data_IF_276353892441
#
_entry.id   IF_276353892441
#
_cell.length_a   1.000
_cell.length_b   1.000
_cell.length_c   1.000
_cell.angle_alpha   90.00
_cell.angle_beta   90.00
_cell.angle_gamma   90.00
#
_symmetry.space_group_name_H-M   'P 1'
#
loop_
_entity.id
_entity.type
_entity.pdbx_description
1 polymer ?
#
# COMPACT_ATOMS: atom_id res chain seq x y z
N UNK A 1 9.32 2.60 68.35
CA UNK A 1 8.97 2.49 67.28
C UNK A 1 10.33 1.70 66.69
N UNK A 2 10.10 0.78 66.12
CA UNK A 2 11.37 -0.01 65.48
C UNK A 2 11.25 1.11 64.19
N UNK A 3 12.32 1.39 63.50
CA UNK A 3 12.51 1.99 62.40
C UNK A 3 12.63 0.55 61.54
N UNK A 4 11.92 0.37 60.53
CA UNK A 4 12.13 -0.87 59.44
C UNK A 4 13.62 -0.09 58.38
N UNK A 5 14.55 -1.73 58.69
CA UNK A 5 15.77 -1.80 57.83
C UNK A 5 15.66 -0.78 56.48
N UNK A 6 16.71 0.03 56.12
CA UNK A 6 16.57 1.06 55.33
C UNK A 6 16.66 0.17 53.53
N UNK A 7 16.87 -0.91 53.57
CA UNK A 7 16.39 -1.52 52.58
C UNK A 7 15.09 -1.76 52.11
N UNK A 8 14.34 -1.99 53.20
CA UNK A 8 12.66 -2.44 53.48
C UNK A 8 12.50 -1.22 53.54
N UNK A 9 12.51 -0.33 53.95
CA UNK A 9 12.29 1.24 53.68
C UNK A 9 12.36 1.81 51.78
N UNK A 10 13.01 1.66 51.32
CA UNK A 10 13.38 2.03 49.93
C UNK A 10 12.58 0.82 48.83
N UNK A 11 12.39 -0.22 49.74
CA UNK A 11 11.63 -0.72 48.51
C UNK A 11 9.86 -0.56 48.98
N UNK A 12 9.20 -0.29 49.84
CA UNK A 12 8.21 0.48 50.10
C UNK A 12 7.97 1.95 49.91
N UNK A 13 8.57 2.52 49.60
CA UNK A 13 9.10 4.22 48.97
C UNK A 13 9.09 3.59 47.13
N UNK A 14 9.35 2.98 46.50
CA UNK A 14 9.86 2.54 45.56
C UNK A 14 7.83 1.87 44.97
N UNK A 15 7.43 1.13 45.43
CA UNK A 15 6.30 0.87 45.72
C UNK A 15 5.45 1.21 45.55
N UNK A 16 5.50 2.41 46.64
CA UNK A 16 4.08 3.79 46.70
C UNK A 16 4.42 4.66 45.07
N UNK A 17 5.70 4.15 45.08
CA UNK A 17 5.76 5.37 43.52
C UNK A 17 5.36 4.73 42.87
N UNK A 18 5.36 3.62 42.39
CA UNK A 18 5.04 2.70 41.32
C UNK A 18 3.31 2.72 41.31
N UNK A 19 3.17 2.53 42.29
CA UNK A 19 1.09 2.74 42.26
C UNK A 19 0.84 3.78 42.24
N UNK A 20 1.55 4.71 42.60
CA UNK A 20 0.90 6.42 42.91
C UNK A 20 0.78 6.38 40.88
N UNK A 21 2.49 6.03 40.30
CA UNK A 21 2.56 6.54 39.43
C UNK A 21 1.40 5.58 37.64
N UNK A 22 1.15 4.37 38.62
CA UNK A 22 0.00 3.61 37.89
C UNK A 22 -1.17 4.10 37.76
N UNK A 23 -1.51 4.36 39.13
CA UNK A 23 -3.05 5.26 38.93
C UNK A 23 -2.73 6.36 38.32
N UNK A 24 -2.26 7.10 38.64
CA UNK A 24 -2.15 8.64 37.96
C UNK A 24 -2.32 8.08 36.19
N UNK A 25 -1.05 7.31 35.59
CA UNK A 25 -1.14 7.16 34.46
C UNK A 25 -1.86 6.01 33.52
N UNK A 26 -2.07 5.16 34.46
CA UNK A 26 -3.24 4.25 33.90
C UNK A 26 -4.16 4.09 33.97
N UNK A 27 -4.56 5.11 35.08
CA UNK A 27 -6.52 5.01 35.36
C UNK A 27 -6.85 6.58 34.94
N UNK A 28 -5.94 7.40 35.88
CA UNK A 28 -6.87 9.22 35.79
C UNK A 28 -6.54 9.68 34.53
N UNK A 29 -5.35 9.57 34.08
CA UNK A 29 -4.93 9.74 32.85
C UNK A 29 -5.77 9.56 31.56
N UNK A 30 -5.86 8.15 31.47
CA UNK A 30 -6.93 7.76 30.42
C UNK A 30 -8.29 8.17 30.69
N UNK A 31 -8.62 8.17 31.68
CA UNK A 31 -10.40 8.61 31.78
C UNK A 31 -10.37 9.90 31.72
N UNK A 32 -9.71 10.77 32.08
CA UNK A 32 -9.46 11.84 31.82
C UNK A 32 -9.82 12.21 30.36
N UNK A 33 -9.20 12.22 29.57
CA UNK A 33 -8.57 11.90 28.07
C UNK A 33 -9.74 11.11 27.44
N UNK A 34 -10.04 10.61 27.71
CA UNK A 34 -11.41 9.84 26.89
C UNK A 34 -12.70 10.20 27.40
N UNK A 35 -12.57 11.37 28.84
CA UNK A 35 -14.40 11.66 28.89
C UNK A 35 -13.97 13.01 28.41
N UNK A 36 -13.05 13.90 28.28
CA UNK A 36 -12.79 15.40 27.36
C UNK A 36 -12.80 14.72 25.80
N UNK A 37 -12.33 13.71 25.55
CA UNK A 37 -12.47 12.97 23.95
C UNK A 37 -13.96 13.16 23.06
N UNK A 38 -14.85 12.24 24.45
CA UNK A 38 -16.60 12.20 24.21
C UNK A 38 -16.79 13.23 24.12
N UNK A 39 -16.77 14.18 25.33
CA UNK A 39 -17.59 15.59 25.29
C UNK A 39 -17.13 16.37 23.90
N UNK A 40 -16.05 16.91 23.44
CA UNK A 40 -15.68 17.63 22.80
C UNK A 40 -15.73 16.76 20.82
N UNK A 41 -15.09 15.59 21.25
CA UNK A 41 -14.99 14.89 19.41
C UNK A 41 -15.72 13.46 19.63
N UNK A 42 -17.05 13.67 19.96
CA UNK A 42 -17.74 11.82 20.28
C UNK A 42 -17.37 11.26 19.04
N UNK A 43 -17.75 11.52 17.55
CA UNK A 43 -17.82 10.52 16.86
C UNK A 43 -16.22 10.42 16.51
N UNK A 44 -14.45 11.22 16.77
CA UNK A 44 -14.00 10.99 16.11
C UNK A 44 -13.69 9.78 18.13
N UNK A 45 -13.66 9.92 18.70
CA UNK A 45 -13.44 9.42 19.89
C UNK A 45 -14.47 7.75 19.82
N UNK A 46 -14.99 7.83 18.86
CA UNK A 46 -15.72 6.41 18.92
C UNK A 46 -15.45 5.85 17.42
N UNK A 47 -14.07 6.53 16.88
CA UNK A 47 -13.29 6.00 15.52
C UNK A 47 -14.11 6.18 14.34
N UNK A 48 -14.95 7.45 14.30
CA UNK A 48 -15.68 8.13 13.02
C UNK A 48 -16.12 7.35 12.33
N UNK A 49 -17.24 6.40 12.52
CA UNK A 49 -17.74 5.50 12.00
C UNK A 49 -18.85 5.87 11.35
N UNK A 50 -18.47 5.71 9.84
CA UNK A 50 -19.70 5.90 8.60
C UNK A 50 -20.72 4.86 8.28
N UNK A 51 -21.66 5.55 8.63
CA UNK A 51 -23.27 5.17 8.14
C UNK A 51 -24.16 5.10 7.18
N UNK A 52 -24.93 3.97 6.65
CA UNK A 52 -25.44 3.93 5.34
C UNK A 52 -26.90 3.29 6.15
N UNK A 53 -27.99 4.14 5.69
CA UNK A 53 -29.45 3.43 6.09
C UNK A 53 -29.56 2.82 7.50
N UNK A 54 -28.91 3.39 8.78
CA UNK A 54 -28.67 3.35 10.13
C UNK A 54 -27.89 2.24 10.16
N UNK A 55 -27.37 1.82 9.01
CA UNK A 55 -26.11 0.48 10.09
C UNK A 55 -24.55 1.02 9.66
N UNK A 56 -23.73 0.67 10.56
CA UNK A 56 -22.21 1.50 10.45
C UNK A 56 -21.99 0.44 9.26
N UNK A 57 -21.06 1.23 8.41
CA UNK A 57 -20.46 0.05 7.26
C UNK A 57 -19.07 0.19 7.04
N UNK A 58 -18.59 1.01 8.10
CA UNK A 58 -16.89 1.53 8.06
C UNK A 58 -16.71 2.26 8.96
N UNK A 59 -15.29 2.95 8.72
CA UNK A 59 -14.98 4.11 9.48
C UNK A 59 -14.61 5.15 8.78
N UNK A 60 -14.28 6.43 8.59
CA UNK A 60 -13.29 7.62 7.86
C UNK A 60 -12.19 7.34 7.93
N UNK A 61 -11.32 6.37 9.02
CA UNK A 61 -10.41 6.36 9.23
C UNK A 61 -9.69 5.43 8.55
N UNK A 62 -10.42 4.17 8.39
CA UNK A 62 -9.91 2.81 7.63
C UNK A 62 -10.30 2.41 6.20
N UNK A 63 -9.39 2.60 5.48
CA UNK A 63 -10.03 1.90 4.18
C UNK A 63 -10.60 0.68 3.93
N UNK A 64 -10.67 0.42 2.67
CA UNK A 64 -11.64 -1.36 2.58
C UNK A 64 -10.91 -1.26 0.83
N UNK A 65 -11.39 -2.62 0.88
CA UNK A 65 -11.09 -3.13 -0.80
C UNK A 65 -12.65 -2.68 -1.36
N UNK A 66 -12.45 -2.44 -2.41
CA UNK A 66 -13.55 -2.28 -3.52
C UNK A 66 -13.53 -3.19 -4.98
N UNK A 67 -13.28 -4.49 -4.58
CA UNK A 67 -13.44 -5.42 -5.03
C UNK A 67 -14.84 -6.89 -4.96
N UNK A 68 -14.91 -7.08 -6.22
CA UNK A 68 -15.45 -8.67 -5.78
C UNK A 68 -15.31 -10.13 -5.22
N UNK A 69 -15.92 -10.64 -4.75
CA UNK A 69 -15.77 -12.09 -4.44
C UNK A 69 -14.40 -12.84 -5.02
N UNK A 70 -13.88 -12.52 -6.05
CA UNK A 70 -13.26 -12.99 -6.85
C UNK A 70 -11.49 -12.70 -6.79
N UNK A 71 -11.63 -11.28 -6.08
CA UNK A 71 -10.32 -9.91 -5.61
C UNK A 71 -10.28 -9.00 -6.87
N UNK A 72 -11.26 -9.35 -7.55
CA UNK A 72 -11.09 -8.36 -9.36
C UNK A 72 -11.74 -6.99 -8.75
N UNK A 73 -11.35 -5.97 -9.07
CA UNK A 73 -11.46 -4.07 -9.32
C UNK A 73 -13.19 -4.11 -9.22
N UNK A 74 -14.16 -3.83 -8.53
CA UNK A 74 -15.46 -3.43 -9.22
C UNK A 74 -15.29 -2.10 -9.73
N UNK A 75 -15.40 -1.80 -11.44
CA UNK A 75 -14.77 -0.69 -12.46
C UNK A 75 -15.68 0.45 -11.69
N UNK A 76 -17.36 0.42 -11.71
CA UNK A 76 -17.97 1.73 -10.91
C UNK A 76 -17.45 2.01 -9.58
N UNK A 77 -16.54 1.60 -9.00
CA UNK A 77 -15.98 2.78 -7.63
C UNK A 77 -14.57 2.92 -7.62
N UNK A 78 -14.66 3.79 -6.92
CA UNK A 78 -12.72 4.05 -6.92
C UNK A 78 -11.78 3.31 -6.41
N UNK A 79 -10.96 2.63 -6.33
CA UNK A 79 -9.73 1.70 -6.13
C UNK A 79 -9.02 2.33 -4.89
N UNK A 80 -9.01 1.83 -4.09
CA UNK A 80 -7.97 2.46 -2.30
C UNK A 80 -6.50 2.32 -3.21
N UNK A 81 -5.70 2.37 -2.19
CA UNK A 81 -4.28 2.11 -2.65
C UNK A 81 -4.06 0.58 -2.14
N UNK A 82 -2.82 0.11 -2.50
CA UNK A 82 -2.36 -1.80 -1.99
C UNK A 82 -2.35 -1.61 -0.91
N UNK A 83 -3.18 -2.58 0.03
CA UNK A 83 -2.63 -3.13 1.31
C UNK A 83 -1.86 -3.91 1.21
N UNK A 84 -1.00 -3.87 2.58
CA UNK A 84 -0.85 -5.56 2.87
C UNK A 84 -0.71 -5.93 4.31
N UNK A 85 -1.56 -5.69 5.14
CA UNK A 85 -2.60 -6.05 6.08
C UNK A 85 -3.66 -7.24 6.10
N UNK A 86 -2.82 -8.69 5.94
CA UNK A 86 -3.84 -9.68 5.61
C UNK A 86 -3.69 -9.66 4.19
N UNK A 87 -5.37 -9.74 3.72
CA UNK A 87 -5.68 -10.58 2.33
C UNK A 87 -5.84 -8.82 2.07
N UNK A 88 -5.67 -7.85 2.77
CA UNK A 88 -6.39 -6.30 2.23
C UNK A 88 -7.13 -5.61 3.11
N UNK A 89 -6.34 -4.98 3.99
CA UNK A 89 -7.18 -3.89 4.68
C UNK A 89 -7.88 -4.13 6.34
N UNK A 90 -7.22 -5.43 6.72
CA UNK A 90 -7.40 -6.76 7.90
C UNK A 90 -7.02 -5.66 8.96
N UNK A 91 -8.16 -5.54 9.53
CA UNK A 91 -7.70 -4.49 11.00
C UNK A 91 -6.80 -5.41 11.88
N UNK A 92 -6.92 -6.23 11.74
CA UNK A 92 -6.54 -7.80 13.10
C UNK A 92 -4.94 -7.82 12.32
N UNK A 93 -4.57 -7.53 11.45
CA UNK A 93 -3.50 -7.64 10.66
C UNK A 93 -2.70 -6.53 10.45
N UNK A 94 -2.89 -5.04 10.91
CA UNK A 94 -2.08 -4.08 10.14
C UNK A 94 -0.91 -4.00 10.23
N UNK A 95 -0.21 -3.72 8.83
CA UNK A 95 1.31 -4.25 8.41
C UNK A 95 1.66 -3.16 7.35
N UNK A 96 3.03 -3.05 7.35
CA UNK A 96 3.82 -2.69 6.47
C UNK A 96 4.13 -3.44 5.49
N UNK A 97 4.29 -3.64 4.23
CA UNK A 97 5.45 -4.56 3.43
C UNK A 97 6.50 -4.83 3.65
N UNK A 98 7.46 -4.10 4.64
CA UNK A 98 8.48 -3.83 5.21
C UNK A 98 9.79 -3.81 4.25
N UNK A 99 9.25 -3.29 2.59
CA UNK A 99 10.49 -4.04 1.38
C UNK A 99 10.81 -2.41 1.82
N UNK A 100 11.98 -2.27 1.29
CA UNK A 100 12.80 -1.09 0.98
C UNK A 100 13.30 -1.35 -0.82
N UNK A 101 13.59 0.01 -1.17
CA UNK A 101 13.98 0.39 -2.59
C UNK A 101 15.28 -0.41 -3.22
N UNK A 102 16.00 -0.89 -2.38
CA UNK A 102 16.96 -2.27 -2.54
C UNK A 102 16.43 -3.07 -3.17
N UNK A 103 14.87 -3.74 -2.60
CA UNK A 103 14.66 -5.12 -2.85
C UNK A 103 14.13 -5.35 -4.47
N UNK A 104 14.86 -5.21 -5.52
CA UNK A 104 14.28 -4.98 -6.93
C UNK A 104 14.86 -6.40 -7.54
N UNK A 105 15.40 -7.47 -7.02
CA UNK A 105 15.45 -8.97 -7.51
C UNK A 105 14.83 -9.99 -6.81
N UNK A 106 13.62 -10.79 -7.96
CA UNK A 106 12.21 -11.89 -7.32
C UNK A 106 13.52 -12.76 -6.66
N UNK A 107 12.43 -13.72 -6.08
CA UNK A 107 13.08 -14.87 -6.19
C UNK A 107 12.21 -15.67 -6.66
N UNK A 108 12.57 -16.50 -7.99
CA UNK A 108 11.77 -16.94 -9.29
C UNK A 108 11.04 -18.22 -8.49
N UNK A 109 9.95 -18.98 -8.39
CA UNK A 109 9.68 -19.90 -7.88
C UNK A 109 10.26 -20.92 -8.79
N UNK A 110 9.93 -22.49 -8.01
CA UNK A 110 10.74 -23.27 -8.54
C UNK A 110 9.69 -24.41 -8.44
N UNK A 111 9.59 -25.02 -9.95
CA UNK A 111 8.91 -25.95 -10.22
C UNK A 111 8.94 -27.44 -9.37
N UNK A 112 7.83 -27.78 -8.71
CA UNK A 112 8.09 -28.81 -7.85
C UNK A 112 8.40 -28.94 -6.55
N UNK A 113 9.21 -27.83 -6.15
CA UNK A 113 9.12 -27.51 -4.55
C UNK A 113 7.89 -26.93 -3.96
N UNK A 114 8.10 -27.22 -2.59
CA UNK A 114 6.72 -26.73 -1.76
C UNK A 114 7.08 -25.59 -0.59
N UNK A 115 6.53 -25.04 -0.06
CA UNK A 115 6.77 -24.30 1.20
C UNK A 115 6.51 -24.81 2.49
N UNK A 116 6.88 -24.24 3.50
CA UNK A 116 6.80 -24.87 4.60
C UNK A 116 5.15 -25.09 5.18
N UNK A 117 4.23 -24.97 4.28
CA UNK A 117 3.19 -25.24 5.01
C UNK A 117 2.56 -26.20 3.67
N UNK A 118 3.60 -26.93 2.89
CA UNK A 118 2.96 -27.48 2.05
C UNK A 118 2.39 -27.30 0.47
N UNK A 119 2.57 -25.88 0.37
CA UNK A 119 2.03 -25.10 -0.90
C UNK A 119 3.16 -25.85 -1.73
N UNK A 120 2.83 -25.15 -3.42
CA UNK A 120 3.91 -25.00 -4.04
C UNK A 120 4.58 -24.21 -3.86
N UNK A 121 5.80 -23.73 -4.42
CA UNK A 121 6.23 -22.71 -4.10
C UNK A 121 6.21 -21.45 -5.15
N UNK A 122 5.55 -20.45 -4.79
CA UNK A 122 5.09 -18.90 -5.78
C UNK A 122 6.36 -18.47 -6.17
N UNK A 123 7.60 -18.74 -4.94
CA UNK A 123 8.45 -17.44 -4.79
C UNK A 123 7.88 -16.65 -4.17
N UNK A 124 9.17 -15.00 -4.49
CA UNK A 124 8.42 -13.40 -3.93
C UNK A 124 8.95 -12.66 -5.05
N UNK A 125 8.06 -11.62 -5.13
CA UNK A 125 8.09 -10.90 -5.77
C UNK A 125 9.12 -9.48 -5.12
N UNK A 126 9.77 -9.03 -5.87
CA UNK A 126 10.65 -7.67 -5.00
C UNK A 126 9.71 -6.70 -5.10
N UNK A 127 9.88 -5.95 -4.08
CA UNK A 127 9.15 -4.10 -4.46
C UNK A 127 9.22 -3.75 -5.38
N UNK A 128 9.91 -3.57 -6.41
CA UNK A 128 9.70 -3.43 -7.60
C UNK A 128 9.13 -3.72 -8.46
N UNK A 129 9.24 -5.35 -8.63
CA UNK A 129 8.32 -6.15 -9.25
C UNK A 129 6.43 -6.00 -9.10
N UNK A 130 6.44 -5.54 -7.73
CA UNK A 130 5.25 -5.62 -6.66
C UNK A 130 4.96 -3.45 -7.47
N UNK A 131 5.33 -2.70 -7.25
CA UNK A 131 5.27 -1.65 -8.46
C UNK A 131 4.34 -1.51 -9.28
N UNK A 132 5.85 -2.82 -9.93
CA UNK A 132 5.77 -2.52 -11.86
C UNK A 132 4.28 -3.44 -12.05
N UNK A 133 3.71 -4.07 -11.57
CA UNK A 133 2.84 -4.81 -11.99
C UNK A 133 1.39 -3.88 -11.49
N UNK A 134 1.67 -3.48 -10.42
CA UNK A 134 -0.10 -2.52 -9.41
C UNK A 134 0.35 -1.69 -10.70
N UNK A 135 0.97 -0.94 -11.21
CA UNK A 135 1.37 0.12 -12.07
C UNK A 135 0.75 -0.43 -13.42
N UNK A 136 0.73 -1.40 -14.08
CA UNK A 136 0.57 -2.06 -14.94
C UNK A 136 -0.94 -2.21 -15.24
N UNK A 137 -1.92 -3.35 -13.96
CA UNK A 137 -3.07 -2.93 -13.62
C UNK A 137 -3.51 -1.95 -13.50
N UNK A 138 -3.33 -0.92 -12.62
CA UNK A 138 -3.75 0.36 -12.65
C UNK A 138 -3.83 1.09 -14.46
N UNK A 139 -3.06 0.83 -15.12
CA UNK A 139 -2.89 1.67 -15.92
C UNK A 139 -3.95 0.88 -17.15
N UNK A 140 -3.97 -0.57 -17.09
CA UNK A 140 -5.22 -1.29 -18.35
C UNK A 140 -6.44 -0.77 -17.28
N UNK A 141 -7.19 -0.65 -15.80
CA UNK A 141 -7.98 -0.70 -15.16
C UNK A 141 -9.08 0.76 -15.85
N UNK A 142 -7.86 1.79 -16.08
CA UNK A 142 -7.83 3.29 -15.78
C UNK A 142 -7.72 3.70 -17.13
N UNK A 143 -7.44 2.95 -18.48
CA UNK A 143 -6.80 3.37 -19.27
C UNK A 143 -6.47 4.48 -19.66
N UNK A 144 -4.92 4.39 -18.75
CA UNK A 144 -3.58 5.31 -18.98
C UNK A 144 -2.45 4.28 -19.11
N UNK A 145 -1.60 4.90 -19.20
CA UNK A 145 -0.21 4.47 -19.80
C UNK A 145 0.37 3.78 -18.24
N UNK A 146 0.15 2.70 -18.04
CA UNK A 146 1.13 1.78 -16.60
C UNK A 146 2.69 1.63 -16.69
N UNK A 147 3.07 2.09 -17.92
CA UNK A 147 4.86 1.82 -17.86
C UNK A 147 5.66 2.49 -16.54
N UNK A 148 6.42 2.40 -16.56
CA UNK A 148 7.10 3.29 -15.51
C UNK A 148 8.38 3.10 -15.86
N UNK A 149 9.62 3.74 -15.74
CA UNK A 149 11.10 3.36 -15.66
C UNK A 149 11.37 2.46 -14.32
N UNK A 150 11.98 1.64 -15.17
CA UNK A 150 12.81 0.34 -14.52
C UNK A 150 11.65 -0.72 -14.31
N UNK A 151 10.74 -0.72 -15.28
CA UNK A 151 9.61 -1.71 -15.35
C UNK A 151 9.73 -2.32 -16.76
N UNK A 152 9.69 -3.72 -16.48
CA UNK A 152 9.39 -4.43 -18.30
C UNK A 152 8.22 -4.41 -18.69
N UNK A 153 7.76 -4.34 -19.97
CA UNK A 153 6.27 -4.07 -20.57
C UNK A 153 5.55 -5.50 -19.98
N UNK A 154 5.82 -6.22 -19.60
CA UNK A 154 5.15 -7.56 -19.32
C UNK A 154 4.73 -7.34 -17.27
N UNK A 155 5.22 -5.88 -16.84
CA UNK A 155 4.91 -5.56 -15.30
C UNK A 155 5.75 -6.68 -14.07
N UNK A 156 7.10 -6.73 -14.46
CA UNK A 156 8.14 -7.31 -13.77
C UNK A 156 9.15 -6.06 -13.47
N UNK A 157 10.25 -5.97 -12.72
CA UNK A 157 11.18 -5.09 -12.41
C UNK A 157 12.04 -5.36 -13.65
N UNK A 158 12.99 -4.52 -14.42
CA UNK A 158 14.06 -4.42 -15.50
C UNK A 158 15.15 -4.79 -14.79
N UNK A 159 15.46 -5.72 -14.23
CA UNK A 159 17.01 -6.10 -13.53
C UNK A 159 17.65 -6.48 -14.14
N UNK A 160 18.91 -6.57 -14.00
CA UNK A 160 19.94 -7.63 -14.79
C UNK A 160 20.69 -8.23 -13.44
N UNK A 161 21.26 -9.40 -13.49
CA UNK A 161 22.80 -10.20 -12.96
C UNK A 161 23.58 -9.94 -13.42
N UNK A 162 24.70 -9.28 -13.91
CA UNK A 162 25.98 -9.22 -14.47
C UNK A 162 26.90 -9.92 -14.05
N UNK A 163 27.79 -10.79 -15.11
CA UNK A 163 28.87 -11.77 -14.32
C UNK A 163 29.86 -11.48 -15.09
N UNK A 164 30.89 -10.84 -14.42
CA UNK A 164 31.62 -10.89 -13.43
C UNK A 164 31.02 -9.31 -12.31
N UNK A 165 30.82 -9.49 -11.64
CA UNK A 165 30.54 -8.42 -10.99
C UNK A 165 31.68 -7.25 -10.99
N UNK A 166 32.69 -7.61 -11.49
CA UNK A 166 33.66 -6.18 -11.45
C UNK A 166 34.27 -6.32 -13.45
N UNK A 167 34.34 -5.42 -13.71
CA UNK A 167 34.96 -5.30 -15.27
C UNK A 167 33.83 -5.70 -16.35
N UNK A 168 34.64 -5.79 -17.38
CA UNK A 168 33.05 -6.18 -18.56
C UNK A 168 32.72 -7.24 -18.62
N UNK A 169 31.35 -7.39 -18.85
CA UNK A 169 30.61 -8.24 -19.21
C UNK A 169 30.80 -9.81 -19.86
N UNK A 170 30.65 -10.35 -19.17
CA UNK A 170 30.31 -11.91 -19.90
C UNK A 170 29.08 -12.75 -19.91
N UNK A 171 28.52 -12.32 -19.45
CA UNK A 171 26.80 -12.89 -18.89
C UNK A 171 25.98 -12.06 -18.64
N UNK A 172 24.81 -12.25 -18.65
CA UNK A 172 23.93 -11.17 -18.71
C UNK A 172 22.73 -11.77 -17.87
N UNK A 173 21.82 -11.68 -16.85
CA UNK A 173 20.61 -12.65 -16.91
C UNK A 173 19.64 -11.47 -16.69
N UNK A 174 18.12 -11.81 -17.21
CA UNK A 174 16.92 -11.52 -16.45
C UNK A 174 16.24 -11.93 -15.57
N UNK A 175 16.78 -11.62 -14.16
CA UNK A 175 16.59 -11.89 -13.24
C UNK A 175 14.93 -12.29 -12.49
N UNK A 176 14.18 -11.17 -13.04
CA UNK A 176 12.77 -11.00 -12.83
C UNK A 176 11.71 -11.61 -13.73
N UNK A 177 12.47 -12.15 -15.07
CA UNK A 177 11.88 -12.56 -15.79
C UNK A 177 11.94 -14.43 -15.73
N UNK A 178 11.15 -15.09 -15.63
CA UNK A 178 11.59 -16.55 -15.48
C UNK A 178 11.75 -17.15 -17.03
N UNK A 179 12.55 -18.03 -17.20
CA UNK A 179 12.39 -19.15 -18.32
C UNK A 179 11.18 -19.78 -18.60
N UNK A 180 10.58 -19.73 -19.71
CA UNK A 180 10.73 -19.44 -20.92
C UNK A 180 10.60 -18.27 -21.28
N UNK A 181 10.88 -17.04 -20.72
CA UNK A 181 10.20 -15.64 -21.14
C UNK A 181 11.32 -15.05 -21.70
N UNK A 182 10.85 -14.21 -23.11
CA UNK A 182 12.03 -13.42 -23.82
C UNK A 182 11.77 -12.13 -22.99
N UNK A 183 13.16 -12.58 -22.61
CA UNK A 183 13.92 -10.95 -21.69
C UNK A 183 13.72 -9.70 -22.35
N UNK A 184 12.99 -8.78 -21.41
CA UNK A 184 12.60 -7.50 -21.78
C UNK A 184 13.80 -6.85 -22.99
N UNK A 185 15.19 -7.15 -22.91
CA UNK A 185 16.46 -6.58 -23.99
C UNK A 185 17.05 -7.61 -24.26
N UNK A 186 17.56 -7.84 -25.42
CA UNK A 186 18.60 -8.69 -26.01
C UNK A 186 19.57 -8.77 -25.77
N UNK A 187 20.00 -7.49 -25.49
CA UNK A 187 21.30 -7.70 -25.15
C UNK A 187 22.06 -6.38 -23.73
N UNK A 188 22.92 -6.60 -23.32
CA UNK A 188 23.50 -5.76 -23.09
C UNK A 188 25.16 -6.00 -22.50
N UNK A 189 25.53 -4.25 -22.57
CA UNK A 189 26.92 -3.79 -23.38
C UNK A 189 27.72 -5.17 -24.25
N UNK A 190 26.74 -5.35 -25.46
CA UNK A 190 27.10 -6.65 -25.98
C UNK A 190 27.33 -8.26 -25.79
N UNK A 191 26.70 -8.05 -24.41
CA UNK A 191 26.14 -9.72 -24.32
C UNK A 191 25.13 -10.05 -24.41
N UNK A 192 24.67 -11.03 -25.07
CA UNK A 192 23.16 -11.29 -24.65
C UNK A 192 22.47 -11.76 -23.61
N UNK A 193 21.54 -11.47 -23.52
CA UNK A 193 21.01 -11.32 -21.99
C UNK A 193 19.82 -12.48 -22.17
N UNK A 194 20.00 -13.35 -20.84
CA UNK A 194 19.47 -14.67 -20.77
C UNK A 194 18.47 -14.47 -19.66
N UNK A 195 16.79 -15.36 -19.95
CA UNK A 195 15.87 -15.05 -18.65
C UNK A 195 16.39 -15.84 -17.68
N UNK A 196 15.65 -15.66 -16.83
CA UNK A 196 15.87 -16.22 -15.26
C UNK A 196 15.65 -17.49 -15.15
N UNK A 197 16.72 -18.34 -14.52
CA UNK A 197 16.23 -19.70 -14.20
C UNK A 197 15.98 -19.63 -13.00
N UNK A 198 14.64 -20.77 -12.07
CA UNK A 198 14.42 -21.09 -11.19
C UNK A 198 15.41 -21.74 -10.65
N UNK A 199 15.89 -21.50 -9.18
CA UNK A 199 16.66 -22.15 -8.87
C UNK A 199 17.96 -21.77 -8.20
N UNK A 200 18.63 -21.09 -9.69
CA UNK A 200 19.96 -20.57 -10.10
C UNK A 200 20.53 -19.36 -8.61
N UNK A 201 21.45 -19.84 -8.45
CA UNK A 201 22.25 -18.25 -7.76
C UNK A 201 22.56 -17.55 -8.10
N UNK A 202 22.37 -16.49 -8.25
CA UNK A 202 22.51 -15.08 -9.28
C UNK A 202 23.14 -14.20 -8.25
N UNK A 203 23.30 -14.73 -6.31
CA UNK A 203 24.02 -13.62 -5.84
C UNK A 203 25.62 -12.94 -6.12
N UNK A 204 26.50 -13.84 -7.13
CA UNK A 204 27.58 -13.11 -7.09
C UNK A 204 28.24 -12.29 -8.22
N UNK A 205 26.67 -12.04 -8.94
CA UNK A 205 26.60 -11.28 -10.18
C UNK A 205 25.90 -9.82 -9.70
N UNK A 206 26.49 -8.62 -10.16
CA UNK A 206 26.22 -7.33 -9.60
C UNK A 206 25.06 -7.30 -10.55
N UNK A 207 23.60 -6.18 -9.59
CA UNK A 207 22.50 -6.28 -9.76
C UNK A 207 22.65 -4.73 -10.37
N UNK A 208 21.47 -4.78 -11.90
CA UNK A 208 21.75 -3.71 -12.76
C UNK A 208 20.44 -3.31 -12.86
N UNK A 209 19.52 -2.31 -12.39
CA UNK A 209 18.57 -1.86 -12.44
C UNK A 209 18.58 -1.30 -14.17
N UNK A 210 18.01 -1.34 -14.70
CA UNK A 210 17.74 -1.16 -16.33
C UNK A 210 16.72 -0.06 -16.47
N UNK A 211 17.14 1.20 -16.74
CA UNK A 211 15.78 2.34 -16.84
C UNK A 211 15.77 2.62 -17.95
N UNK A 212 14.12 2.05 -18.60
CA UNK A 212 13.56 2.85 -19.77
C UNK A 212 12.92 4.10 -19.94
N UNK A 213 12.58 4.38 -20.83
CA UNK A 213 12.35 5.42 -21.74
C UNK A 213 10.71 6.00 -20.90
N UNK A 214 10.16 5.46 -20.57
CA UNK A 214 8.61 5.20 -20.03
C UNK A 214 8.59 6.41 -18.68
N UNK A 215 7.65 6.98 -19.16
CA UNK A 215 7.08 8.31 -17.98
C UNK A 215 5.99 7.65 -17.46
N UNK A 216 5.83 7.35 -16.18
CA UNK A 216 4.63 6.92 -15.27
C UNK A 216 3.49 8.11 -15.42
N UNK A 217 2.83 7.42 -15.91
CA UNK A 217 1.23 8.48 -15.54
C UNK A 217 1.02 7.79 -14.30
N UNK A 218 0.62 6.73 -14.00
CA UNK A 218 -0.06 6.17 -12.54
C UNK A 218 0.49 6.45 -11.16
N UNK A 219 0.24 7.06 -10.45
CA UNK A 219 0.97 8.05 -9.29
C UNK A 219 1.54 6.71 -8.69
N UNK A 220 2.45 7.27 -7.24
CA UNK A 220 2.91 6.73 -6.63
C UNK A 220 1.76 5.94 -5.90
N UNK A 221 1.13 6.46 -5.13
CA UNK A 221 0.04 6.08 -4.29
C UNK A 221 -1.09 4.65 -4.56
N UNK A 222 -0.87 4.66 -5.88
CA UNK A 222 -1.63 3.55 -6.86
C UNK A 222 -0.67 1.97 -6.56
N UNK A 223 0.59 2.44 -6.48
CA UNK A 223 1.61 1.51 -6.58
C UNK A 223 2.40 0.82 -5.56
N UNK A 224 2.10 2.00 -4.18
CA UNK A 224 2.50 1.23 -3.24
C UNK A 224 1.65 1.33 -1.83
N UNK A 225 2.14 0.42 -1.28
CA UNK A 225 1.46 0.22 0.11
C UNK A 225 1.42 1.40 1.52
N UNK A 226 0.21 1.64 2.17
CA UNK A 226 0.44 2.69 3.08
C UNK A 226 1.38 1.54 4.00
N UNK A 227 2.11 2.40 5.31
CA UNK A 227 2.32 1.86 6.16
C UNK A 227 1.83 0.86 7.49
N UNK A 228 0.63 1.09 7.40
CA UNK A 228 -0.38 0.93 8.47
C UNK A 228 -1.00 -0.42 7.51
N UNK A 229 -0.76 -0.70 6.17
CA UNK A 229 -1.96 -1.36 5.13
C UNK A 229 -3.80 -0.98 5.85
N UNK A 230 -4.00 -0.05 6.07
CA UNK A 230 -5.62 0.63 6.29
C UNK A 230 -5.72 1.83 6.15
N UNK A 231 -4.90 2.81 5.45
CA UNK A 231 -4.98 4.21 4.91
C UNK A 231 -5.78 4.37 4.08
N UNK A 232 -7.23 5.31 4.39
CA UNK A 232 -8.82 5.20 3.59
C UNK A 232 -8.34 6.11 1.99
N UNK A 233 -6.93 6.94 2.25
CA UNK A 233 -7.03 7.90 1.71
C UNK A 233 -5.86 7.66 0.33
N UNK A 234 -6.35 8.30 -0.91
CA UNK A 234 -5.58 8.39 -2.04
C UNK A 234 -5.15 9.71 -2.43
N UNK A 235 -4.00 9.99 -3.10
CA UNK A 235 -3.71 11.52 -3.89
C UNK A 235 -5.16 12.25 -5.06
N UNK A 236 -5.54 13.39 -4.77
CA UNK A 236 -6.07 13.62 -6.07
C UNK A 236 -5.54 12.89 -7.24
N UNK A 237 -4.49 13.26 -7.72
CA UNK A 237 -3.78 12.63 -9.13
C UNK A 237 -4.18 11.22 -9.03
N UNK A 238 -4.21 10.32 -7.94
CA UNK A 238 -4.71 9.14 -8.62
C UNK A 238 -6.60 8.88 -8.02
N UNK A 239 -7.07 9.52 -7.63
CA UNK A 239 -8.35 10.05 -7.66
C UNK A 239 -8.88 10.10 -9.50
N UNK A 240 -8.37 11.09 -10.03
CA UNK A 240 -8.00 11.44 -11.11
C UNK A 240 -8.31 11.03 -12.10
N UNK A 241 -7.41 10.09 -12.50
CA UNK A 241 -6.83 8.83 -13.38
C UNK A 241 -8.06 7.80 -13.16
N UNK A 242 -9.03 7.74 -11.84
CA UNK A 242 -9.43 7.04 -12.21
C UNK A 242 -11.40 7.30 -12.49
N UNK A 243 -11.16 8.64 -12.47
CA UNK A 243 -12.44 9.73 -13.03
C UNK A 243 -13.41 8.87 -14.05
N UNK A 244 -12.69 8.78 -15.75
CA UNK A 244 -13.12 8.54 -16.72
C UNK A 244 -13.45 7.32 -16.69
N UNK A 245 -13.55 6.37 -16.16
CA UNK A 245 -13.80 4.90 -15.73
C UNK A 245 -15.05 4.87 -14.79
N UNK A 246 -14.58 5.71 -13.71
CA UNK A 246 -16.24 5.55 -12.65
C UNK A 246 -17.10 6.41 -13.39
N UNK A 247 -16.77 7.39 -14.02
CA UNK A 247 -18.13 8.06 -14.89
C UNK A 247 -18.42 7.25 -15.69
N UNK A 248 -17.96 6.62 -16.79
CA UNK A 248 -18.23 5.73 -17.79
C UNK A 248 -19.53 4.34 -17.28
N UNK A 249 -18.97 3.91 -16.30
CA UNK A 249 -19.52 2.85 -15.26
C UNK A 249 -20.77 3.16 -14.85
N UNK A 250 -20.94 4.10 -14.61
CA UNK A 250 -21.88 5.34 -13.75
C UNK A 250 -22.55 5.58 -14.25
N UNK A 251 -22.70 5.89 -15.81
CA UNK A 251 -23.16 7.01 -16.92
C UNK A 251 -23.72 8.18 -16.24
N UNK A 252 -22.32 8.63 -15.57
CA UNK A 252 -22.49 9.93 -15.20
C UNK A 252 -21.41 10.97 -16.07
N UNK A 253 -21.34 12.21 -16.26
CA UNK A 253 -20.60 13.22 -16.68
C UNK A 253 -19.25 13.43 -15.96
N UNK A 254 -17.83 12.99 -16.55
CA UNK A 254 -16.79 13.28 -15.75
C UNK A 254 -16.63 14.24 -14.89
N UNK A 255 -17.62 15.59 -15.35
CA UNK A 255 -17.26 16.67 -14.55
C UNK A 255 -17.65 16.52 -13.65
N UNK A 256 -18.95 16.05 -13.18
CA UNK A 256 -19.78 15.21 -11.83
C UNK A 256 -18.79 14.46 -10.95
N UNK A 257 -17.83 13.90 -11.65
CA UNK A 257 -17.23 13.00 -10.86
C UNK A 257 -15.69 13.60 -10.16
N UNK A 258 -15.47 14.57 -11.33
CA UNK A 258 -14.66 15.84 -10.50
C UNK A 258 -14.66 16.74 -9.37
N UNK A 259 -16.44 16.93 -9.63
CA UNK A 259 -16.53 18.14 -8.52
C UNK A 259 -16.78 17.16 -7.33
N UNK A 260 -17.34 15.75 -7.43
CA UNK A 260 -17.17 14.98 -6.08
C UNK A 260 -15.76 14.75 -5.65
N UNK A 261 -14.62 14.24 -6.28
CA UNK A 261 -13.32 14.19 -6.00
C UNK A 261 -13.10 15.50 -5.23
N UNK A 262 -12.89 16.72 -5.84
CA UNK A 262 -12.99 18.05 -4.75
C UNK A 262 -13.58 18.16 -3.69
N UNK A 263 -14.27 17.74 -3.83
CA UNK A 263 -15.79 18.02 -2.26
C UNK A 263 -15.20 17.08 -1.18
N UNK A 264 -14.69 15.42 -1.88
CA UNK A 264 -13.86 14.83 -0.98
C UNK A 264 -12.72 14.87 -0.31
N UNK A 265 -11.97 16.13 -0.90
CA UNK A 265 -10.37 16.59 -1.27
C UNK A 265 -9.98 17.32 0.38
N UNK A 266 -10.00 16.28 1.22
CA UNK A 266 -9.05 17.23 2.17
C UNK A 266 -7.89 18.15 1.86
N UNK A 267 -7.64 19.07 2.33
CA UNK A 267 -6.87 19.84 1.82
C UNK A 267 -5.36 19.83 3.11
N UNK A 268 -4.38 20.69 2.91
CA UNK A 268 -3.01 20.99 3.52
C UNK A 268 -3.66 21.73 4.93
N UNK A 269 -3.46 20.65 6.28
CA UNK A 269 -3.80 21.61 7.80
C UNK A 269 -2.99 22.89 7.68
N UNK A 270 -3.46 23.73 8.06
CA UNK A 270 -3.22 25.50 7.95
C UNK A 270 -1.98 26.01 6.93
N UNK A 271 -2.69 25.47 5.62
CA UNK A 271 -2.21 25.79 4.64
C UNK A 271 -0.84 25.25 3.87
N UNK A 272 -0.28 24.42 5.09
CA UNK A 272 1.16 23.94 4.91
C UNK A 272 1.46 22.61 5.67
N UNK A 273 0.82 21.88 6.35
CA UNK A 273 0.74 20.89 6.66
C UNK A 273 -0.16 19.45 6.39
N UNK A 274 0.87 18.51 5.96
CA UNK A 274 0.17 17.26 5.43
C UNK A 274 0.14 17.55 3.86
N UNK A 275 -0.51 16.59 2.87
CA UNK A 275 -0.40 16.29 1.58
C UNK A 275 -2.31 16.45 1.29
N UNK A 276 -2.65 17.55 0.07
CA UNK A 276 -4.05 16.61 -0.54
C UNK A 276 -4.28 15.14 -0.19
N UNK A 277 -5.58 14.71 0.16
CA UNK A 277 -6.00 13.52 -0.03
C UNK A 277 -7.57 13.28 -0.23
N UNK A 278 -7.47 12.59 -0.68
CA UNK A 278 -9.27 11.84 -1.05
C UNK A 278 -9.99 10.41 -0.23
N UNK A 279 -10.56 10.58 0.55
CA UNK A 279 -11.26 9.79 1.30
C UNK A 279 -11.78 8.70 0.34
N UNK A 280 -11.53 7.53 0.23
CA UNK A 280 -12.20 6.37 -1.02
C UNK A 280 -13.39 5.83 -0.39
N UNK A 281 -13.37 5.93 1.02
CA UNK A 281 -15.24 5.13 1.61
C UNK A 281 -16.05 6.44 1.21
N UNK A 282 -15.73 7.53 1.47
CA UNK A 282 -17.04 8.78 1.63
C UNK A 282 -16.66 9.37 0.40
N UNK A 283 -15.81 9.00 -0.95
CA UNK A 283 -16.24 9.35 -2.18
C UNK A 283 -17.12 7.99 -2.97
N UNK A 284 -16.95 6.90 -2.76
CA UNK A 284 -17.47 6.00 -3.16
C UNK A 284 -18.87 5.77 -2.43
N UNK A 285 -19.08 6.22 -1.11
CA UNK A 285 -20.66 6.64 -0.96
C UNK A 285 -21.38 7.54 -1.65
N UNK A 286 -20.71 8.85 -1.73
CA UNK A 286 -21.60 9.80 -2.01
C UNK A 286 -22.10 9.60 -3.50
N UNK A 287 -21.55 8.97 -4.69
CA UNK A 287 -20.91 8.31 -5.47
C UNK A 287 -22.23 6.96 -5.65
N UNK A 288 -23.03 6.49 -4.72
CA UNK A 288 -24.15 5.60 -4.09
C UNK A 288 -25.28 6.41 -4.39
N UNK A 289 -25.20 7.67 -3.69
CA UNK A 289 -26.47 8.62 -3.57
C UNK A 289 -27.00 9.29 -4.39
N UNK A 290 -28.02 8.58 -4.54
CA UNK A 290 -28.88 9.35 -5.64
C UNK A 290 -28.71 10.65 -5.92
N UNK A 291 -28.73 11.51 -5.22
CA UNK A 291 -29.32 12.80 -4.89
C UNK A 291 -28.11 13.55 -5.54
N UNK A 292 -27.19 13.00 -4.50
CA UNK A 292 -25.27 14.20 -4.88
C UNK A 292 -24.79 13.25 -6.18
N UNK A 293 -25.65 12.43 -6.78
CA UNK A 293 -24.70 11.86 -8.33
C UNK A 293 -26.09 12.78 -9.21
N UNK A 294 -27.20 13.46 -8.84
CA UNK A 294 -28.00 14.36 -10.11
C UNK A 294 -27.29 15.31 -10.40
N UNK A 295 -27.61 15.61 -11.73
CA UNK A 295 -26.92 16.96 -12.75
C UNK A 295 -28.01 18.03 -12.01
N UNK A 296 -27.57 19.47 -11.99
CA UNK A 296 -28.33 20.66 -11.45
C UNK A 296 -28.48 20.74 -12.84
#
# INVERSE_FOLDING_TARGET
>A
MHRLPAWIGSHLAALRAVLVLTLVTGVIYPLVVTGVAQALFNDKANGSPVEKDGKVIGSAVIGQLFTDAEGEPIPKYFQSRPSAAGDGYDMLSAAASNLGPEDVVDTLPVPGQKDDEGNPDEGRQSLLTQVCARSKAAGELDGVRGGRPYCTPDGVGAVLKVFPAVGAPKRAVSVNQACPATPFTTSYQGVPVECGKPGEDYAAGRTVPVRGDAVAQVPADAVTASGSGLDPHISPAYARIQAPRVARERGLPVQRVEELIESHTTGRALGFMGEPAVNVLELNLALDDPDATKAD
#
